data_IF_661356673692
#
_entry.id   IF_661356673692
#
_cell.length_a   1.000
_cell.length_b   1.000
_cell.length_c   1.000
_cell.angle_alpha   90.00
_cell.angle_beta   90.00
_cell.angle_gamma   90.00
#
_symmetry.space_group_name_H-M   'P 1'
#
loop_
_entity.id
_entity.type
_entity.pdbx_description
1 polymer ?
#
# COMPACT_ATOMS: atom_id res chain seq x y z
N UNK A 1 29.95 18.70 7.40
CA UNK A 1 30.39 17.39 8.50
C UNK A 1 30.40 16.28 7.05
N UNK A 2 31.62 15.60 7.10
CA UNK A 2 32.56 15.08 6.34
C UNK A 2 31.72 13.31 6.82
N UNK A 3 31.07 12.70 5.90
CA UNK A 3 30.76 11.50 6.76
C UNK A 3 31.82 10.38 5.83
N UNK A 4 32.38 9.26 6.79
CA UNK A 4 33.00 8.05 6.05
C UNK A 4 31.76 7.45 5.33
N UNK A 5 32.68 6.43 4.58
CA UNK A 5 31.57 5.79 3.22
C UNK A 5 30.66 4.78 4.51
N UNK A 6 30.71 4.08 5.52
CA UNK A 6 30.32 3.49 6.31
C UNK A 6 29.27 4.13 6.97
N UNK A 7 29.44 5.75 7.65
CA UNK A 7 28.20 5.75 8.16
C UNK A 7 27.54 6.83 6.94
N UNK A 8 28.12 7.11 5.62
CA UNK A 8 27.49 7.56 4.42
C UNK A 8 26.04 6.85 4.29
N UNK A 9 27.05 5.24 3.73
CA UNK A 9 26.09 4.27 3.36
C UNK A 9 24.73 3.57 4.73
N UNK A 10 25.30 3.78 6.17
CA UNK A 10 24.32 3.79 6.84
C UNK A 10 23.19 4.84 7.22
N UNK A 11 23.76 5.78 7.00
CA UNK A 11 22.33 7.16 7.30
C UNK A 11 21.63 7.24 5.71
N UNK A 12 22.29 6.99 4.76
CA UNK A 12 21.04 7.89 3.63
C UNK A 12 20.96 7.19 2.44
N UNK A 13 21.19 5.48 2.44
CA UNK A 13 21.56 4.77 1.58
C UNK A 13 20.32 3.51 2.57
N UNK A 14 20.72 3.40 3.98
CA UNK A 14 19.63 2.51 4.35
C UNK A 14 18.41 3.06 4.79
N UNK A 15 18.55 4.78 4.69
CA UNK A 15 17.66 5.28 4.77
C UNK A 15 16.25 5.78 3.34
N UNK A 16 16.62 5.27 2.21
CA UNK A 16 16.52 5.02 1.34
C UNK A 16 15.74 3.96 1.00
N UNK A 17 16.55 3.07 1.48
CA UNK A 17 15.83 1.15 2.04
C UNK A 17 14.99 1.21 2.62
N UNK A 18 14.77 2.11 3.93
CA UNK A 18 13.78 1.99 4.79
C UNK A 18 12.51 2.63 4.03
N UNK A 19 12.64 3.59 3.18
CA UNK A 19 11.61 4.20 2.62
C UNK A 19 10.83 3.11 1.50
N UNK A 20 11.83 2.75 0.79
CA UNK A 20 11.31 1.85 -0.26
C UNK A 20 10.62 0.48 0.64
N UNK A 21 10.92 -0.15 2.02
CA UNK A 21 10.33 -1.39 2.19
C UNK A 21 9.05 -0.25 2.98
N UNK A 22 9.06 0.65 3.80
CA UNK A 22 7.71 1.44 3.80
C UNK A 22 6.54 0.99 2.99
N UNK A 23 6.73 1.79 0.95
CA UNK A 23 6.53 2.20 0.55
C UNK A 23 6.09 0.21 -0.34
N UNK A 24 6.61 -0.59 -0.19
CA UNK A 24 6.37 -2.22 -0.60
C UNK A 24 4.99 -2.21 0.48
N UNK A 25 5.50 -2.32 1.79
CA UNK A 25 4.49 -2.92 2.90
C UNK A 25 3.20 -2.27 2.64
N UNK A 26 3.18 -0.67 2.36
CA UNK A 26 1.90 0.08 2.10
C UNK A 26 0.95 -0.76 0.87
N UNK A 27 1.80 -0.62 -0.44
CA UNK A 27 1.07 -0.96 -1.64
C UNK A 27 0.73 -2.80 -1.41
N UNK A 28 1.49 -3.87 -0.52
CA UNK A 28 0.52 -5.37 -0.09
C UNK A 28 -0.25 -4.73 0.40
N UNK A 29 -0.42 -3.82 1.59
CA UNK A 29 -2.02 -3.76 2.34
C UNK A 29 -3.11 -2.86 1.36
N UNK A 30 -2.27 -1.63 0.85
CA UNK A 30 -2.96 -1.25 0.09
C UNK A 30 -4.20 -1.96 -1.08
N UNK A 31 -3.53 -3.08 -2.00
CA UNK A 31 -4.23 -4.09 -2.53
C UNK A 31 -4.83 -4.79 -1.95
N UNK A 32 -4.76 -5.55 -0.94
CA UNK A 32 -5.34 -6.27 0.07
C UNK A 32 -6.65 -5.23 0.47
N UNK A 33 -6.55 -3.81 0.67
CA UNK A 33 -7.87 -3.33 0.70
C UNK A 33 -8.92 -3.14 -0.16
N UNK A 34 -8.18 -3.28 -1.64
CA UNK A 34 -8.68 -2.73 -2.99
C UNK A 34 -9.57 -4.20 -3.15
N UNK A 35 -9.17 -5.75 -3.09
CA UNK A 35 -9.47 -6.48 -3.19
C UNK A 35 -10.90 -6.79 -2.31
N UNK A 36 -11.88 -6.81 -3.43
CA UNK A 36 -13.13 -7.34 -3.31
C UNK A 36 -13.72 -8.25 -2.74
N UNK A 37 -12.90 -9.57 -3.32
CA UNK A 37 -13.38 -10.80 -2.92
C UNK A 37 -12.26 -11.75 -3.19
N UNK A 38 -11.95 -13.14 -3.17
CA UNK A 38 -10.81 -13.95 -3.20
C UNK A 38 -10.99 -15.03 -4.58
N UNK A 39 -11.56 -13.87 -5.40
CA UNK A 39 -11.29 -14.96 -7.02
C UNK A 39 -10.15 -15.02 -7.45
N UNK A 40 -9.90 -13.85 -7.70
CA UNK A 40 -8.11 -13.58 -8.94
C UNK A 40 -7.33 -13.58 -7.87
N UNK A 41 -6.61 -14.17 -8.80
CA UNK A 41 -5.07 -14.69 -8.57
C UNK A 41 -4.41 -14.07 -8.73
N UNK A 42 -3.74 -12.95 -9.50
CA UNK A 42 -3.02 -11.69 -9.73
C UNK A 42 -3.43 -10.87 -8.87
N UNK A 43 -4.53 -10.63 -7.86
CA UNK A 43 -4.52 -9.84 -6.53
C UNK A 43 -3.77 -10.01 -5.30
N UNK A 44 -3.78 -12.22 -5.01
CA UNK A 44 -3.35 -12.71 -4.10
C UNK A 44 -1.92 -12.41 -4.25
N UNK A 45 -1.19 -13.00 -5.36
CA UNK A 45 0.44 -12.30 -5.74
C UNK A 45 0.63 -11.28 -5.71
N UNK A 46 0.11 -10.34 -5.67
CA UNK A 46 0.29 -8.79 -5.77
C UNK A 46 0.87 -8.52 -4.30
N UNK A 47 -0.31 -8.88 -3.33
CA UNK A 47 -0.61 -8.62 -2.24
C UNK A 47 0.67 -9.05 -1.43
N UNK A 48 0.85 -10.94 -1.64
CA UNK A 48 2.02 -11.62 -1.22
C UNK A 48 3.61 -11.00 -1.76
N UNK A 49 3.69 -10.94 -3.17
CA UNK A 49 5.01 -9.81 -3.12
C UNK A 49 5.17 -9.21 -3.09
N UNK A 50 4.14 -7.82 -2.45
CA UNK A 50 4.75 -6.69 -1.90
C UNK A 50 4.99 -6.54 -0.34
N UNK A 51 4.63 -7.57 0.22
CA UNK A 51 4.69 -7.68 1.78
C UNK A 51 5.58 -8.19 1.66
N UNK A 52 6.26 -9.47 1.33
CA UNK A 52 7.38 -10.19 1.26
C UNK A 52 8.77 -9.21 0.86
N UNK A 53 8.63 -8.34 0.41
CA UNK A 53 9.85 -7.64 -0.53
C UNK A 53 10.13 -6.82 0.88
N UNK A 54 8.65 -6.04 0.84
CA UNK A 54 8.76 -5.14 2.21
C UNK A 54 9.18 -5.27 3.49
N UNK A 55 9.24 -6.49 4.00
CA UNK A 55 9.38 -7.18 4.99
C UNK A 55 11.12 -7.90 5.33
N UNK A 56 11.54 -8.35 4.33
CA UNK A 56 12.63 -8.62 4.01
C UNK A 56 14.07 -7.95 3.76
N UNK A 57 13.42 -6.75 2.73
CA UNK A 57 14.38 -5.08 3.28
C UNK A 57 14.15 -4.95 4.44
N UNK A 58 13.11 -4.79 5.42
CA UNK A 58 13.18 -4.14 6.63
C UNK A 58 14.20 -4.87 7.59
N UNK A 59 13.69 -6.41 7.43
CA UNK A 59 14.85 -7.30 7.93
C UNK A 59 16.15 -7.09 7.95
N UNK A 60 16.49 -7.15 6.75
CA UNK A 60 18.05 -7.10 6.22
C UNK A 60 18.36 -5.48 6.63
N UNK A 61 18.28 -4.02 6.99
CA UNK A 61 18.15 -3.43 7.75
C UNK A 61 18.43 -3.48 8.95
N UNK A 62 17.49 -4.05 9.84
CA UNK A 62 18.07 -4.76 11.15
C UNK A 62 19.30 -5.51 10.97
N UNK A 63 19.61 -6.31 10.14
CA UNK A 63 20.87 -6.99 10.32
C UNK A 63 22.15 -6.09 10.18
N UNK A 64 21.99 -5.22 9.22
CA UNK A 64 22.99 -4.45 8.79
C UNK A 64 22.91 -3.74 10.34
N UNK A 65 22.20 -3.12 10.57
CA UNK A 65 22.54 -2.17 11.92
C UNK A 65 23.12 -2.75 13.31
N UNK A 66 22.41 -4.08 13.06
CA UNK A 66 22.57 -4.96 14.33
C UNK A 66 24.29 -5.44 14.42
N UNK A 67 24.57 -5.91 12.80
CA UNK A 67 25.69 -7.12 13.35
C UNK A 67 27.15 -5.88 12.05
N UNK A 68 26.67 -4.91 11.55
CA UNK A 68 27.75 -4.49 10.64
C UNK A 68 29.00 -3.71 11.18
N UNK A 69 30.00 -3.73 11.25
CA UNK A 69 31.12 -2.87 12.30
C UNK A 69 32.63 -2.85 11.16
N UNK A 70 33.42 -1.47 11.14
CA UNK A 70 34.75 -1.33 10.23
C UNK A 70 35.40 -2.68 10.24
N UNK A 71 35.08 -3.44 11.30
CA UNK A 71 35.56 -4.82 11.21
C UNK A 71 35.32 -5.76 10.43
N UNK A 72 34.27 -5.74 10.12
CA UNK A 72 33.46 -7.39 9.21
C UNK A 72 34.03 -7.02 7.74
N UNK A 73 34.00 -7.92 7.21
CA UNK A 73 34.47 -8.22 5.99
C UNK A 73 33.07 -8.33 4.78
N UNK A 74 33.13 -6.95 4.12
CA UNK A 74 32.48 -6.56 3.63
C UNK A 74 31.52 -7.65 2.26
N UNK A 75 32.36 -7.91 1.95
CA UNK A 75 31.94 -9.07 0.73
C UNK A 75 31.08 -9.95 0.95
N UNK A 76 31.78 -10.42 2.34
CA UNK A 76 30.95 -11.56 2.92
C UNK A 76 29.66 -11.42 3.43
N UNK A 77 29.93 -10.26 3.94
CA UNK A 77 28.47 -9.80 4.81
C UNK A 77 27.12 -9.41 3.65
N UNK A 78 27.63 -8.66 2.27
CA UNK A 78 26.47 -8.68 1.49
C UNK A 78 26.36 -9.95 1.07
N UNK A 79 26.94 -10.63 0.52
CA UNK A 79 26.80 -12.37 -0.18
C UNK A 79 25.61 -12.66 1.46
N UNK A 80 26.20 -12.45 2.50
CA UNK A 80 24.79 -13.18 3.47
C UNK A 80 23.79 -12.60 3.70
N UNK A 81 23.64 -11.18 2.77
CA UNK A 81 22.22 -10.32 3.06
C UNK A 81 21.09 -11.23 1.66
N UNK A 82 22.12 -11.89 0.33
CA UNK A 82 21.10 -12.32 -0.57
C UNK A 82 20.93 -13.58 -0.46
N UNK A 83 19.69 -13.66 0.78
CA UNK A 83 19.03 -14.65 1.18
C UNK A 83 17.34 -13.94 0.74
N UNK A 84 16.72 -14.70 0.39
CA UNK A 84 15.52 -14.68 -0.02
C UNK A 84 14.20 -15.56 0.91
N UNK A 85 14.83 -15.61 2.83
CA UNK A 85 14.56 -16.80 3.53
C UNK A 85 13.97 -15.66 4.48
N UNK A 86 12.81 -15.21 4.70
CA UNK A 86 12.44 -14.24 5.75
C UNK A 86 12.80 -14.79 6.70
N UNK A 87 12.53 -16.53 7.17
CA UNK A 87 12.37 -16.99 8.23
C UNK A 87 14.01 -17.12 8.83
N UNK A 88 14.85 -17.33 8.17
CA UNK A 88 16.00 -17.47 8.25
C UNK A 88 16.89 -16.00 8.90
N UNK A 89 16.12 -15.07 8.86
CA UNK A 89 16.66 -13.47 8.14
C UNK A 89 15.79 -13.27 9.66
N UNK A 90 14.59 -13.50 9.94
CA UNK A 90 13.97 -13.31 11.41
C UNK A 90 14.65 -14.14 12.79
N UNK A 91 15.48 -15.14 12.62
CA UNK A 91 15.79 -15.84 13.60
C UNK A 91 17.35 -15.45 13.37
N UNK A 92 18.36 -14.71 12.51
CA UNK A 92 19.29 -13.65 12.69
C UNK A 92 19.00 -12.66 13.28
N UNK A 93 17.72 -11.91 13.35
CA UNK A 93 17.18 -10.94 14.80
C UNK A 93 17.40 -11.61 15.40
N UNK A 94 16.49 -12.34 15.72
CA UNK A 94 16.51 -12.56 17.14
C UNK A 94 17.79 -13.19 17.86
N UNK A 95 18.58 -13.36 17.28
CA UNK A 95 20.27 -13.99 18.01
C UNK A 95 20.56 -12.36 18.68
N UNK A 96 20.33 -11.41 18.26
CA UNK A 96 20.52 -10.35 18.95
C UNK A 96 19.41 -9.04 19.50
N UNK A 97 17.81 -9.47 19.38
CA UNK A 97 17.10 -8.65 19.97
C UNK A 97 15.97 -9.62 19.92
N UNK A 98 15.27 -9.32 21.09
CA UNK A 98 14.05 -10.30 21.59
C UNK A 98 12.55 -9.89 20.32
N UNK A 99 12.32 -10.11 19.97
CA UNK A 99 10.80 -9.99 18.69
C UNK A 99 9.94 -10.91 19.67
N UNK A 100 8.71 -9.60 19.69
CA UNK A 100 7.31 -9.99 20.13
C UNK A 100 6.33 -10.89 19.05
N UNK A 101 6.66 -12.23 18.33
CA UNK A 101 5.95 -12.41 17.47
C UNK A 101 5.05 -14.16 17.89
N UNK A 102 3.81 -13.48 17.49
CA UNK A 102 2.79 -14.78 17.96
C UNK A 102 2.51 -15.79 16.84
N UNK A 103 1.84 -16.96 17.18
CA UNK A 103 1.90 -17.86 15.98
C UNK A 103 1.23 -17.60 14.58
N UNK A 104 0.08 -16.80 14.25
CA UNK A 104 -0.39 -16.37 13.28
C UNK A 104 0.61 -15.53 12.12
N UNK A 105 1.69 -14.69 13.34
CA UNK A 105 3.09 -13.85 12.33
C UNK A 105 3.90 -15.04 12.00
N UNK A 106 3.92 -15.97 12.95
CA UNK A 106 5.12 -17.24 12.22
C UNK A 106 4.27 -18.34 11.29
N UNK A 107 3.12 -18.31 11.13
CA UNK A 107 2.72 -18.32 9.87
C UNK A 107 2.84 -17.89 8.48
N UNK A 108 2.45 -16.71 8.79
CA UNK A 108 2.53 -15.40 7.91
C UNK A 108 3.90 -15.35 7.05
N UNK A 109 4.58 -15.27 8.32
CA UNK A 109 6.23 -15.11 7.63
C UNK A 109 6.64 -16.61 7.15
N UNK A 110 6.33 -17.79 7.23
CA UNK A 110 6.54 -18.77 6.62
C UNK A 110 5.57 -19.20 4.86
N UNK A 111 4.35 -18.17 5.32
CA UNK A 111 4.18 -18.54 3.55
C UNK A 111 4.45 -17.47 2.89
N UNK A 112 5.24 -16.16 3.25
CA UNK A 112 5.70 -14.85 2.81
C UNK A 112 6.99 -15.61 2.38
N UNK A 113 8.05 -16.65 3.11
CA UNK A 113 8.90 -17.40 2.67
C UNK A 113 8.90 -17.97 1.68
N UNK A 114 8.34 -19.16 2.06
CA UNK A 114 7.63 -20.07 0.87
C UNK A 114 7.26 -19.31 -0.80
N UNK A 115 6.22 -18.25 -0.44
CA UNK A 115 6.08 -17.76 -1.70
C UNK A 115 7.02 -16.63 -2.54
N UNK A 116 8.21 -16.25 -1.43
CA UNK A 116 9.18 -15.57 -2.20
C UNK A 116 9.85 -16.46 -3.24
N UNK A 117 10.49 -17.54 -2.34
CA UNK A 117 11.37 -18.81 -2.71
C UNK A 117 10.86 -19.30 -4.45
N UNK A 118 9.70 -20.11 -3.88
CA UNK A 118 9.47 -20.61 -5.11
C UNK A 118 8.10 -20.34 -6.27
N UNK A 119 6.48 -19.69 -5.37
CA UNK A 119 5.59 -19.70 -5.60
C UNK A 119 5.58 -18.67 -7.26
N UNK A 120 6.62 -17.51 -6.79
CA UNK A 120 6.93 -16.37 -8.22
C UNK A 120 6.78 -16.72 -9.66
N UNK A 121 7.59 -18.14 -9.58
CA UNK A 121 7.72 -18.43 -10.99
C UNK A 121 6.85 -19.50 -11.50
N UNK A 122 6.00 -19.79 -10.69
CA UNK A 122 5.26 -21.19 -10.90
C UNK A 122 4.49 -20.98 -12.18
N UNK A 123 3.88 -19.78 -12.26
CA UNK A 123 2.89 -19.29 -13.43
C UNK A 123 4.12 -19.87 -14.81
N UNK A 124 5.40 -19.77 -14.77
CA UNK A 124 6.18 -19.63 -15.83
C UNK A 124 6.48 -21.55 -16.03
N UNK A 125 5.87 -22.11 -15.17
CA UNK A 125 5.88 -23.74 -15.64
C UNK A 125 5.10 -24.31 -16.23
N UNK A 126 5.32 -25.04 -17.37
CA UNK A 126 3.89 -25.91 -18.17
C UNK A 126 2.68 -26.88 -17.02
N UNK A 127 3.76 -27.01 -15.87
CA UNK A 127 2.80 -28.06 -15.02
C UNK A 127 1.95 -27.36 -14.50
N UNK A 128 2.26 -25.84 -14.20
CA UNK A 128 1.22 -25.30 -13.65
C UNK A 128 -0.25 -25.08 -14.41
N UNK A 129 0.01 -25.33 -15.43
CA UNK A 129 -1.70 -24.85 -16.55
C UNK A 129 -2.70 -25.39 -16.54
N UNK A 130 -2.72 -26.77 -15.17
CA UNK A 130 -4.11 -27.24 -14.61
C UNK A 130 -4.21 -27.25 -13.01
N UNK A 131 -3.68 -26.82 -12.66
CA UNK A 131 -3.14 -26.91 -11.41
C UNK A 131 -3.65 -25.23 -10.73
N UNK A 132 -5.06 -25.41 -9.58
CA UNK A 132 -4.55 -24.01 -8.79
C UNK A 132 -3.86 -23.72 -8.30
N UNK A 133 -3.87 -22.36 -8.53
CA UNK A 133 -2.61 -20.92 -8.33
C UNK A 133 -2.46 -21.12 -6.48
N UNK A 134 -1.19 -21.75 -5.97
CA UNK A 134 -0.69 -21.82 -4.99
C UNK A 134 -0.63 -20.96 -4.05
N UNK A 135 -0.30 -19.43 -4.44
CA UNK A 135 -0.45 -18.38 -4.03
C UNK A 135 -1.43 -18.05 -3.10
N UNK A 136 -2.73 -17.81 -4.31
CA UNK A 136 -4.02 -17.60 -3.60
C UNK A 136 -4.40 -18.80 -2.68
N UNK A 137 -4.54 -19.98 -2.86
CA UNK A 137 -4.45 -21.09 -2.18
C UNK A 137 -3.57 -21.05 -0.34
N UNK A 138 -2.71 -20.47 -0.76
CA UNK A 138 -1.77 -20.46 1.05
C UNK A 138 -2.41 -18.86 1.01
N UNK A 139 -2.49 -18.28 0.84
CA UNK A 139 -3.15 -16.86 1.63
C UNK A 139 -4.89 -17.10 2.09
N UNK A 140 -5.20 -17.72 1.30
CA UNK A 140 -6.88 -18.18 2.19
C UNK A 140 -6.72 -19.08 3.13
N UNK A 141 -6.09 -20.41 2.80
CA UNK A 141 -5.47 -21.35 3.79
C UNK A 141 -5.08 -20.67 5.46
N UNK A 142 -4.12 -19.45 5.16
CA UNK A 142 -3.91 -18.90 6.18
C UNK A 142 -4.99 -17.89 7.24
N UNK A 143 -5.86 -17.05 5.97
CA UNK A 143 -6.75 -16.53 6.53
C UNK A 143 -7.51 -17.38 7.10
N UNK A 144 -7.99 -18.47 6.75
CA UNK A 144 -9.38 -19.47 6.85
C UNK A 144 -8.52 -20.73 8.19
N UNK A 145 -7.38 -20.84 8.53
CA UNK A 145 -7.45 -21.35 9.58
C UNK A 145 -6.75 -20.00 10.84
N UNK A 146 -6.51 -18.89 10.35
CA UNK A 146 -6.08 -17.81 11.18
C UNK A 146 -7.45 -17.62 12.60
N UNK A 147 -8.60 -16.81 11.24
CA UNK A 147 -9.52 -16.41 11.51
C UNK A 147 -11.29 -17.46 11.79
N UNK A 148 -10.57 -18.84 11.81
CA UNK A 148 -11.48 -19.80 11.98
C UNK A 148 -12.93 -19.04 11.09
N UNK A 149 -13.21 -19.10 9.72
CA UNK A 149 -13.75 -18.66 8.84
C UNK A 149 -13.62 -19.83 7.36
N UNK A 150 -14.64 -19.40 6.59
CA UNK A 150 -14.48 -20.52 5.47
C UNK A 150 -14.11 -19.13 4.06
N UNK A 151 -13.83 -19.38 3.04
CA UNK A 151 -14.17 -18.91 2.09
C UNK A 151 -13.85 -19.15 0.56
N UNK A 152 -15.61 -18.73 -0.04
CA UNK A 152 -15.65 -19.61 -1.09
C UNK A 152 -15.03 -19.02 -2.40
N UNK A 153 -14.42 -19.41 -2.75
CA UNK A 153 -13.24 -18.72 -4.69
C UNK A 153 -14.28 -18.91 -5.73
N UNK A 154 -15.78 -19.69 -5.48
CA UNK A 154 -16.33 -19.77 -6.86
C UNK A 154 -16.94 -18.48 -7.10
N UNK A 155 -17.27 -18.72 -8.69
CA UNK A 155 -17.47 -17.47 -9.34
C UNK A 155 -18.50 -16.85 -9.16
N UNK A 156 -19.69 -17.13 -8.51
CA UNK A 156 -20.79 -17.01 -7.89
C UNK A 156 -20.85 -17.36 -6.24
N UNK A 157 -21.12 -16.57 -5.70
CA UNK A 157 -21.29 -16.54 -3.69
C UNK A 157 -19.61 -16.37 -3.22
N UNK A 158 -18.97 -15.75 -4.44
CA UNK A 158 -17.35 -15.56 -3.94
C UNK A 158 -17.87 -14.89 -2.39
N UNK A 159 -16.96 -15.43 -1.59
CA UNK A 159 -16.40 -14.34 0.08
C UNK A 159 -15.95 -13.21 -0.27
N UNK A 160 -16.35 -12.08 0.45
CA UNK A 160 -15.83 -10.75 -0.11
C UNK A 160 -15.07 -10.69 1.07
N UNK A 161 -14.16 -10.33 0.67
CA UNK A 161 -12.56 -9.13 1.69
C UNK A 161 -13.56 -8.40 2.61
N UNK A 162 -14.09 -8.97 3.57
CA UNK A 162 -14.45 -8.18 4.37
C UNK A 162 -13.23 -7.52 5.76
N UNK A 163 -13.57 -6.13 6.09
CA UNK A 163 -13.20 -5.46 6.88
C UNK A 163 -12.34 -6.10 7.80
N UNK A 164 -12.98 -7.16 9.08
CA UNK A 164 -12.27 -8.59 9.81
C UNK A 164 -11.59 -8.89 9.21
N UNK A 165 -11.22 -9.31 7.82
CA UNK A 165 -10.24 -9.98 7.37
C UNK A 165 -9.14 -8.90 7.29
N UNK A 166 -9.06 -7.74 6.23
CA UNK A 166 -8.69 -6.78 6.26
C UNK A 166 -8.12 -6.48 7.33
N UNK A 167 -8.48 -5.38 8.20
CA UNK A 167 -8.05 -5.38 9.72
C UNK A 167 -6.94 -6.62 10.51
N UNK A 168 -7.55 -7.73 10.26
CA UNK A 168 -6.28 -8.91 10.90
C UNK A 168 -5.18 -9.19 10.02
N UNK A 169 -5.17 -9.02 8.53
CA UNK A 169 -3.68 -8.80 7.87
C UNK A 169 -3.43 -8.02 7.83
N UNK A 170 -3.97 -6.39 8.48
CA UNK A 170 -2.79 -5.17 8.74
C UNK A 170 -1.83 -5.03 9.72
N UNK A 171 -3.19 -5.89 11.04
CA UNK A 171 -2.42 -6.41 12.30
C UNK A 171 -1.57 -6.86 12.12
N UNK A 172 -1.66 -8.18 11.45
CA UNK A 172 -0.33 -9.06 11.39
C UNK A 172 0.44 -8.81 10.87
N UNK A 173 0.78 -8.38 9.86
CA UNK A 173 1.75 -7.31 8.63
C UNK A 173 2.29 -6.24 10.01
N UNK A 174 1.73 -5.33 10.36
CA UNK A 174 2.20 -3.86 11.42
C UNK A 174 3.08 -4.59 12.11
N UNK A 175 2.47 -5.75 12.85
CA UNK A 175 3.32 -6.36 14.06
C UNK A 175 5.04 -5.75 13.47
N UNK A 176 5.69 -6.89 12.40
CA UNK A 176 6.41 -6.91 11.52
C UNK A 176 6.68 -5.21 11.94
N UNK A 177 6.23 -4.00 11.40
CA UNK A 177 6.32 -3.45 10.89
C UNK A 177 7.12 -2.46 12.64
N UNK A 178 6.30 -2.78 13.51
CA UNK A 178 6.36 -1.96 14.53
C UNK A 178 7.80 -2.86 15.29
N UNK A 179 7.95 -3.92 15.28
CA UNK A 179 8.95 -4.57 16.02
C UNK A 179 10.63 -4.68 15.76
N UNK A 180 10.69 -4.25 14.07
CA UNK A 180 11.93 -4.02 13.38
C UNK A 180 11.86 -2.82 12.84
N UNK A 181 10.78 -1.59 12.81
CA UNK A 181 11.69 -0.18 12.61
C UNK A 181 11.81 0.23 14.58
N UNK A 182 11.39 -0.42 15.75
CA UNK A 182 11.85 0.07 16.85
C UNK A 182 13.10 -0.91 17.02
N UNK A 183 13.43 -1.86 16.36
CA UNK A 183 14.82 -2.28 16.41
C UNK A 183 15.78 -0.97 15.23
N UNK A 184 15.39 -0.63 14.66
CA UNK A 184 16.11 0.01 13.45
C UNK A 184 16.48 1.24 14.01
N UNK A 185 15.27 1.91 14.74
CA UNK A 185 15.25 3.08 15.71
C UNK A 185 16.09 3.08 16.91
N UNK A 186 15.96 1.75 18.02
CA UNK A 186 17.21 1.69 18.71
C UNK A 186 18.83 1.51 18.32
N UNK A 187 18.68 1.07 17.25
CA UNK A 187 20.36 0.84 16.62
C UNK A 187 20.75 2.27 16.21
N UNK A 188 19.82 3.16 15.63
CA UNK A 188 20.25 4.66 14.81
C UNK A 188 20.90 5.10 16.17
N UNK A 189 19.84 5.21 17.57
CA UNK A 189 20.45 5.44 18.46
C UNK A 189 21.91 5.66 18.78
N UNK A 190 22.04 4.12 19.42
CA UNK A 190 22.73 3.47 19.72
C UNK A 190 24.40 4.15 18.58
N UNK A 191 24.40 3.95 17.44
CA UNK A 191 25.05 4.27 16.41
C UNK A 191 25.12 5.80 16.09
N UNK A 192 24.00 6.51 17.05
CA UNK A 192 24.11 8.20 16.55
C UNK A 192 24.07 8.15 14.95
N UNK A 193 22.97 7.43 14.23
CA UNK A 193 22.92 7.61 12.68
C UNK A 193 20.64 8.18 12.73
N UNK A 194 20.87 8.52 11.61
CA UNK A 194 19.48 9.52 11.06
C UNK A 194 18.75 8.39 9.78
N UNK A 195 19.05 7.16 9.78
CA UNK A 195 18.17 6.31 8.65
C UNK A 195 16.84 6.17 9.25
N UNK A 196 16.77 6.13 10.90
CA UNK A 196 15.08 6.02 11.18
C UNK A 196 14.24 7.14 10.24
N UNK A 197 14.63 8.18 10.17
CA UNK A 197 13.80 10.13 9.48
C UNK A 197 13.35 9.40 8.17
N UNK A 198 12.03 9.46 8.46
CA UNK A 198 10.71 9.06 7.47
C UNK A 198 9.84 10.38 7.00
N UNK A 199 9.76 10.84 5.87
CA UNK A 199 8.85 11.83 5.43
C UNK A 199 7.42 11.80 5.50
N UNK A 200 6.75 13.02 5.88
CA UNK A 200 5.92 13.14 6.62
C UNK A 200 4.48 12.54 5.02
N UNK A 201 4.78 13.05 4.08
CA UNK A 201 4.01 12.61 3.00
C UNK A 201 3.74 11.42 2.37
N UNK A 202 5.12 10.73 2.98
CA UNK A 202 5.06 9.05 2.34
C UNK A 202 4.64 8.18 2.22
N UNK A 203 4.34 7.22 1.80
CA UNK A 203 4.10 5.83 2.31
C UNK A 203 3.92 4.90 3.13
N UNK A 204 5.34 5.32 3.43
CA UNK A 204 6.40 4.87 4.30
C UNK A 204 5.92 5.65 6.16
N UNK A 205 4.90 6.87 6.12
CA UNK A 205 5.21 7.50 6.82
C UNK A 205 3.62 6.69 7.89
N UNK A 206 2.65 6.17 7.15
CA UNK A 206 2.11 5.84 7.22
C UNK A 206 2.52 4.55 8.31
N UNK A 207 2.97 3.84 7.85
CA UNK A 207 3.62 2.11 8.09
C UNK A 207 4.67 2.29 9.39
N UNK A 208 5.37 3.05 8.86
CA UNK A 208 6.37 3.15 10.44
C UNK A 208 5.61 4.52 11.48
N UNK A 209 5.55 5.44 11.44
CA UNK A 209 5.46 6.06 12.38
C UNK A 209 3.49 6.67 12.75
N UNK A 210 2.77 6.89 11.87
CA UNK A 210 1.71 6.29 12.07
C UNK A 210 0.76 4.98 12.93
N UNK A 211 2.15 4.16 12.12
CA UNK A 211 1.58 2.70 12.53
C UNK A 211 0.40 2.14 12.43
N UNK A 212 -0.67 2.77 11.44
CA UNK A 212 -1.94 2.46 10.55
C UNK A 212 -1.50 1.40 9.02
N UNK A 213 -2.48 0.32 9.81
CA UNK A 213 -2.15 -0.97 8.69
C UNK A 213 -3.40 -1.19 8.10
N UNK A 214 -4.35 -0.42 7.88
CA UNK A 214 -5.33 -0.49 6.90
C UNK A 214 -6.00 1.25 6.67
N UNK A 215 -6.76 1.02 5.11
CA UNK A 215 -7.36 2.24 4.99
C UNK A 215 -8.83 2.93 5.28
N UNK A 216 -9.28 2.74 6.79
CA UNK A 216 -10.51 2.86 7.05
C UNK A 216 -10.89 4.58 7.62
N UNK A 217 -9.33 4.91 7.82
CA UNK A 217 -9.63 6.42 7.95
C UNK A 217 -9.34 7.48 7.03
N UNK A 218 -8.74 6.61 6.08
CA UNK A 218 -8.93 7.39 4.35
C UNK A 218 -10.27 7.32 4.23
N UNK A 219 -11.01 5.70 3.91
CA UNK A 219 -12.17 6.68 3.56
C UNK A 219 -12.97 7.38 4.65
N UNK A 220 -12.69 7.69 6.02
CA UNK A 220 -13.77 8.40 6.83
C UNK A 220 -13.26 9.50 6.20
N UNK A 221 -12.38 10.01 5.97
CA UNK A 221 -11.70 11.18 5.40
C UNK A 221 -12.35 11.69 4.46
N UNK A 222 -12.42 10.80 3.09
CA UNK A 222 -13.01 11.24 2.21
C UNK A 222 -14.34 11.41 2.18
N UNK A 223 -15.23 10.61 2.69
CA UNK A 223 -16.81 10.74 3.40
C UNK A 223 -17.12 12.06 4.07
N UNK A 224 -16.11 12.45 5.11
CA UNK A 224 -16.57 13.60 5.91
C UNK A 224 -16.06 14.74 4.89
N UNK A 225 -15.14 14.88 3.44
CA UNK A 225 -14.50 15.85 2.70
C UNK A 225 -16.02 16.02 1.66
N UNK A 226 -16.48 14.57 1.49
CA UNK A 226 -17.61 15.17 0.54
C UNK A 226 -18.60 15.30 1.37
N UNK A 227 -19.12 15.02 2.52
CA UNK A 227 -20.21 15.51 2.82
C UNK A 227 -20.20 17.14 3.50
N UNK A 228 -18.86 17.70 3.68
CA UNK A 228 -18.94 19.25 3.53
C UNK A 228 -19.11 19.93 2.65
N UNK A 229 -18.24 19.33 1.35
CA UNK A 229 -18.46 19.47 0.08
C UNK A 229 -19.80 20.04 -0.70
N UNK A 230 -20.77 18.94 -0.29
CA UNK A 230 -22.03 18.98 -0.94
C UNK A 230 -22.92 19.48 0.64
N UNK A 231 -22.98 19.87 1.57
CA UNK A 231 -23.45 20.81 2.56
C UNK A 231 -23.13 22.30 3.17
N UNK A 232 -21.78 22.62 2.07
CA UNK A 232 -21.28 23.65 2.30
C UNK A 232 -21.57 24.94 1.10
N UNK A 233 -21.88 26.11 1.44
CA UNK A 233 -21.67 27.40 0.19
C UNK A 233 -20.18 26.96 -0.26
N UNK A 234 -20.31 26.56 -2.00
CA UNK A 234 -19.10 26.68 -2.78
C UNK A 234 -18.84 28.25 -2.75
N UNK A 235 -17.57 28.86 -3.23
CA UNK A 235 -17.56 29.96 -3.58
C UNK A 235 -18.02 30.29 -4.86
N UNK A 236 -18.51 31.93 -4.93
CA UNK A 236 -19.42 32.02 -6.22
C UNK A 236 -18.41 32.00 -7.51
N UNK A 237 -17.05 32.82 -7.38
CA UNK A 237 -16.66 32.22 -8.74
C UNK A 237 -16.44 30.59 -8.74
N UNK A 238 -16.02 29.59 -8.13
CA UNK A 238 -16.26 28.62 -8.79
C UNK A 238 -17.53 28.04 -8.65
N UNK A 239 -18.82 28.12 -8.10
CA UNK A 239 -19.46 28.10 -8.59
C UNK A 239 -20.24 28.48 -10.49
N UNK A 240 -19.78 29.85 -10.50
CA UNK A 240 -20.00 30.42 -11.98
C UNK A 240 -19.22 29.53 -12.85
N UNK A 241 -17.78 29.12 -12.45
CA UNK A 241 -16.65 28.02 -13.48
C UNK A 241 -17.71 26.73 -13.79
N UNK A 242 -18.66 26.11 -12.72
CA UNK A 242 -18.63 25.19 -12.75
C UNK A 242 -20.10 25.05 -13.73
N UNK A 243 -20.62 25.99 -13.51
CA UNK A 243 -21.91 26.15 -14.45
C UNK A 243 -21.78 26.32 -15.79
N UNK A 244 -20.11 26.86 -16.42
CA UNK A 244 -19.87 27.04 -17.81
C UNK A 244 -20.10 25.72 -18.90
N UNK A 245 -20.20 24.47 -18.03
CA UNK A 245 -20.49 23.47 -18.64
C UNK A 245 -21.64 22.48 -17.99
N UNK A 246 -22.76 21.60 -18.42
CA UNK A 246 -23.45 20.94 -17.81
C UNK A 246 -23.23 19.75 -17.42
N UNK A 247 -23.39 19.39 -16.55
CA UNK A 247 -22.73 17.67 -16.10
C UNK A 247 -22.81 16.88 -17.00
N UNK A 248 -22.78 15.88 -16.84
CA UNK A 248 -22.95 14.30 -17.76
C UNK A 248 -24.23 13.86 -17.33
N UNK A 249 -25.29 13.50 -17.93
CA UNK A 249 -26.26 12.57 -17.26
C UNK A 249 -26.12 11.46 -17.29
N UNK A 250 -25.47 11.21 -15.58
CA UNK A 250 -25.53 9.80 -15.48
C UNK A 250 -26.05 9.15 -14.66
N UNK A 251 -26.70 7.90 -15.31
CA UNK A 251 -28.00 7.27 -15.42
C UNK A 251 -28.34 5.83 -15.48
N UNK A 252 -26.69 5.15 -15.57
CA UNK A 252 -26.40 3.46 -15.20
C UNK A 252 -26.88 2.95 -14.38
N UNK A 253 -26.33 3.78 -13.28
CA UNK A 253 -26.15 3.37 -11.80
C UNK A 253 -27.04 4.44 -11.03
N UNK A 254 -27.24 3.86 -9.61
CA UNK A 254 -27.69 4.68 -8.43
C UNK A 254 -26.64 5.90 -7.73
N UNK A 255 -26.99 6.28 -7.49
CA UNK A 255 -26.35 7.44 -6.20
C UNK A 255 -24.74 6.70 -5.55
N UNK A 256 -25.62 5.93 -4.55
CA UNK A 256 -24.46 5.67 -3.77
C UNK A 256 -23.34 4.71 -4.49
N UNK A 257 -23.72 3.91 -5.68
CA UNK A 257 -22.49 3.33 -6.79
C UNK A 257 -21.67 4.91 -7.11
N UNK A 258 -22.03 5.74 -7.63
CA UNK A 258 -21.13 6.92 -7.80
C UNK A 258 -20.84 7.31 -6.63
N UNK A 259 -21.03 7.07 -5.65
CA UNK A 259 -20.00 7.64 -5.01
C UNK A 259 -18.75 6.90 -3.91
N UNK A 260 -19.21 5.42 -4.26
CA UNK A 260 -18.45 4.41 -3.85
C UNK A 260 -17.30 4.34 -4.85
N UNK A 261 -17.42 4.91 -6.03
CA UNK A 261 -16.69 4.82 -7.25
C UNK A 261 -15.40 6.13 -7.45
N UNK A 262 -15.84 7.11 -6.46
CA UNK A 262 -15.35 8.53 -5.97
C UNK A 262 -14.49 7.63 -4.98
N UNK A 263 -14.93 7.20 -3.89
CA UNK A 263 -13.99 6.35 -2.86
C UNK A 263 -12.83 5.73 -3.06
N UNK A 264 -13.59 4.81 -3.86
CA UNK A 264 -12.43 3.41 -4.12
C UNK A 264 -12.72 3.19 -5.69
N UNK A 265 -11.64 4.32 -6.83
CA UNK A 265 -12.07 5.13 -7.82
C UNK A 265 -10.54 3.88 -8.36
N UNK A 266 -10.26 3.31 -8.02
CA UNK A 266 -9.18 1.98 -8.60
C UNK A 266 -9.84 0.73 -9.01
N UNK A 267 -11.34 0.25 -8.45
CA UNK A 267 -11.89 -1.19 -8.46
C UNK A 267 -12.48 -1.22 -9.53
N UNK A 268 -12.29 -0.23 -10.43
CA UNK A 268 -13.65 -0.84 -11.50
C UNK A 268 -13.37 -0.23 -12.91
N UNK A 269 -13.69 -0.64 -13.75
CA UNK A 269 -13.93 0.53 -15.28
C UNK A 269 -15.48 0.44 -15.82
N UNK A 270 -15.94 -0.04 -15.29
CA UNK A 270 -17.70 0.16 -15.51
C UNK A 270 -18.12 1.61 -16.13
N UNK A 271 -17.76 2.08 -14.86
CA UNK A 271 -18.00 3.86 -15.54
C UNK A 271 -17.96 4.75 -15.92
N UNK A 272 -15.89 3.69 -16.34
CA UNK A 272 -15.23 4.90 -17.40
C UNK A 272 -16.27 4.52 -18.57
N UNK A 273 -17.20 3.44 -19.12
CA UNK A 273 -18.13 3.10 -20.17
C UNK A 273 -19.04 3.93 -20.39
N UNK A 274 -19.46 4.40 -19.23
CA UNK A 274 -20.73 5.13 -19.64
C UNK A 274 -20.05 6.57 -19.58
N UNK A 275 -19.19 7.01 -19.17
CA UNK A 275 -18.62 8.61 -19.42
C UNK A 275 -18.01 8.40 -20.46
N UNK A 276 -17.14 7.13 -21.35
CA UNK A 276 -16.69 7.21 -23.25
C UNK A 276 -18.02 7.73 -23.43
N UNK A 277 -19.27 6.45 -23.39
CA UNK A 277 -20.11 6.67 -24.50
C UNK A 277 -20.92 8.28 -24.27
N UNK A 278 -21.07 8.71 -23.29
CA UNK A 278 -21.93 10.00 -23.31
C UNK A 278 -20.70 10.69 -23.53
N UNK A 279 -19.43 10.92 -23.54
CA UNK A 279 -18.17 11.95 -24.55
C UNK A 279 -18.56 11.64 -25.93
N UNK A 280 -18.95 10.55 -26.72
CA UNK A 280 -19.02 10.59 -28.27
C UNK A 280 -20.47 11.26 -28.50
N UNK A 281 -21.29 11.60 -27.80
CA UNK A 281 -22.61 12.17 -28.02
C UNK A 281 -22.08 14.11 -27.71
N UNK A 282 -21.03 14.51 -27.37
CA UNK A 282 -20.49 15.71 -27.35
C UNK A 282 -19.87 15.87 -28.73
N UNK A 283 -20.17 17.61 -28.47
CA UNK A 283 -19.84 18.20 -29.50
C UNK A 283 -18.12 18.98 -29.93
N UNK A 284 -17.69 19.13 -28.61
CA UNK A 284 -16.78 19.38 -28.34
C UNK A 284 -16.02 18.58 -27.05
N UNK A 285 -15.57 17.51 -27.20
CA UNK A 285 -15.01 16.93 -25.79
C UNK A 285 -13.67 17.59 -25.22
N UNK A 286 -13.31 18.03 -26.34
CA UNK A 286 -11.57 18.75 -26.00
C UNK A 286 -11.94 19.91 -25.44
N UNK A 287 -12.93 20.53 -25.25
CA UNK A 287 -13.07 21.81 -24.36
C UNK A 287 -13.57 21.53 -23.15
N UNK A 288 -14.83 20.15 -22.99
CA UNK A 288 -14.54 19.85 -21.88
C UNK A 288 -13.84 19.42 -20.71
N UNK A 289 -12.56 18.60 -21.27
CA UNK A 289 -11.16 18.14 -20.88
C UNK A 289 -10.57 19.13 -20.41
N UNK A 290 -10.73 20.27 -21.47
CA UNK A 290 -9.74 21.33 -20.67
C UNK A 290 -10.67 22.14 -19.51
N UNK A 291 -11.54 22.33 -19.91
CA UNK A 291 -12.51 22.72 -18.42
C UNK A 291 -12.80 22.18 -16.80
N UNK A 292 -12.56 20.50 -17.08
CA UNK A 292 -12.42 19.67 -16.05
C UNK A 292 -10.93 19.49 -15.17
N UNK A 293 -9.81 20.60 -16.15
CA UNK A 293 -8.33 20.38 -15.84
C UNK A 293 -7.94 21.21 -14.09
N UNK A 294 -8.87 22.01 -14.21
CA UNK A 294 -9.05 23.24 -13.31
C UNK A 294 -9.29 22.69 -11.89
N UNK A 295 -10.54 21.89 -11.68
CA UNK A 295 -10.76 21.01 -10.70
C UNK A 295 -10.20 20.65 -10.18
N UNK A 296 -9.91 20.83 -8.90
CA UNK A 296 -8.86 20.03 -7.51
C UNK A 296 -7.62 20.20 -7.96
N UNK A 297 -7.28 20.88 -8.79
CA UNK A 297 -5.26 21.31 -8.97
C UNK A 297 -5.50 22.38 -8.09
N UNK A 298 -4.61 22.91 -6.97
CA UNK A 298 -3.83 23.26 -6.14
C UNK A 298 -3.49 24.77 -6.69
N UNK A 299 -3.04 24.80 -7.86
CA UNK A 299 -2.29 25.90 -8.92
C UNK A 299 -3.20 27.06 -8.93
N UNK A 300 -4.70 26.57 -9.32
CA UNK A 300 -5.79 27.12 -9.82
C UNK A 300 -6.28 28.04 -8.50
N UNK A 301 -6.80 29.48 -8.67
CA UNK A 301 -7.71 30.19 -7.64
C UNK A 301 -9.01 30.50 -8.23
N UNK A 302 -10.29 30.46 -7.98
CA UNK A 302 -11.53 30.67 -8.42
C UNK A 302 -12.04 31.99 -7.91
N UNK A 303 -11.22 32.67 -7.02
CA UNK A 303 -11.94 33.42 -6.11
C UNK A 303 -12.16 34.48 -7.50
N UNK A 304 -12.95 35.72 -7.25
CA UNK A 304 -12.94 36.83 -8.34
C UNK A 304 -12.11 37.79 -7.98
N UNK A 305 -11.76 38.26 -8.99
CA UNK A 305 -10.59 39.32 -9.30
C UNK A 305 -12.08 40.48 -8.28
N UNK A 306 -11.66 41.46 -7.54
CA UNK A 306 -12.17 42.68 -6.76
C UNK A 306 -11.66 43.29 -7.97
N UNK A 307 -12.05 43.71 -9.03
CA UNK A 307 -11.90 45.07 -9.54
C UNK A 307 -12.10 46.15 -8.66
N UNK A 308 -11.49 47.23 -7.77
CA UNK A 308 -11.65 47.78 -7.30
C UNK A 308 -11.97 49.13 -8.05
N UNK A 309 -13.41 49.55 -7.72
CA UNK A 309 -13.85 50.40 -8.26
C UNK A 309 -12.95 51.68 -8.45
N UNK A 310 -12.54 52.38 -9.34
CA UNK A 310 -12.26 53.78 -9.32
C UNK A 310 -13.25 54.57 -9.69
#
# INVERSE_FOLDING_TARGET
>A
MDFTPTEFWKNFRLGTELSISGNFIYNGLYNFDLMSHFYYEEEAFEVLYNISVGIERLQKICIVLLEHTDNTNQEKFEESLISHNLDDLNQRIEKHRKINLGKNHKKLISLLTKFYKSSRYEMYQIESAYRPNQSKLQLIKFLEESLNIEISVDMLGCTSNSDRIKRFVGKTVGKFCKEYYKIIRDECYRLKLFTYEIPYESKAFKIFISEKYDFSEEKIVQKEILKYLIQSEIPQGFKNYLNEHSPLELEMYDTNYYLERLISFHKEYSIKGEIEELYTELDNVKERFEHLKPIGNSDFGFEHDNEEEE
#
